data_IF_683750429022
#
_entry.id   IF_683750429022
#
_cell.length_a   1.000
_cell.length_b   1.000
_cell.length_c   1.000
_cell.angle_alpha   90.00
_cell.angle_beta   90.00
_cell.angle_gamma   90.00
#
_symmetry.space_group_name_H-M   'P 1'
#
loop_
_entity.id
_entity.type
_entity.pdbx_description
1 polymer ?
#
# COMPACT_ATOMS: atom_id res chain seq x y z
N UNK A 1 -14.99 8.17 0.04
CA UNK A 1 -13.97 7.58 -1.05
C UNK A 1 -12.83 7.43 -1.15
N UNK A 2 -12.21 7.99 -0.27
CA UNK A 2 -10.82 6.75 0.31
C UNK A 2 -11.61 6.87 1.86
N UNK A 3 -12.53 6.83 2.08
CA UNK A 3 -13.00 6.51 3.57
C UNK A 3 -12.38 5.34 4.10
N UNK A 4 -11.47 5.29 4.90
CA UNK A 4 -10.97 3.69 5.28
C UNK A 4 -11.90 3.27 6.59
N UNK A 5 -12.04 2.00 6.69
CA UNK A 5 -13.03 1.63 7.22
C UNK A 5 -11.69 1.82 9.04
N UNK A 6 -12.85 2.22 10.26
CA UNK A 6 -11.88 1.82 10.86
C UNK A 6 -11.70 0.54 11.84
N UNK A 7 -10.34 -0.20 12.27
CA UNK A 7 -11.18 -1.12 13.12
C UNK A 7 -11.83 -2.11 13.67
N UNK A 8 -13.29 -0.61 13.99
CA UNK A 8 -14.57 -1.15 14.05
C UNK A 8 -15.62 -1.45 13.26
N UNK A 9 -15.46 -0.85 12.00
CA UNK A 9 -16.38 -1.03 11.00
C UNK A 9 -16.23 -2.26 10.49
N UNK A 10 -17.48 -3.38 11.45
CA UNK A 10 -17.45 -4.21 11.00
C UNK A 10 -18.36 -4.68 9.39
N UNK A 11 -18.92 -3.26 8.97
CA UNK A 11 -20.33 -3.27 7.66
C UNK A 11 -19.39 -2.37 6.98
N UNK A 12 -19.64 -2.43 5.37
CA UNK A 12 -19.21 -2.54 4.50
C UNK A 12 -19.66 -0.84 4.12
N UNK A 13 -20.12 0.07 5.21
CA UNK A 13 -21.03 1.10 4.86
C UNK A 13 -20.14 2.30 5.03
N UNK A 14 -19.68 3.20 4.20
CA UNK A 14 -18.71 4.35 4.23
C UNK A 14 -17.47 3.76 4.05
N UNK A 15 -17.01 2.39 3.23
CA UNK A 15 -16.33 2.34 2.56
C UNK A 15 -15.46 2.68 0.91
N UNK A 16 -14.20 3.06 0.93
CA UNK A 16 -13.79 3.93 -0.28
C UNK A 16 -13.93 3.02 -1.35
N UNK A 17 -14.55 2.65 -2.55
CA UNK A 17 -14.50 2.38 -3.73
C UNK A 17 -13.59 1.65 -3.81
N UNK A 18 -11.68 2.12 -4.13
CA UNK A 18 -11.01 2.00 -4.47
C UNK A 18 -10.41 0.24 -3.28
N UNK A 19 -10.46 0.90 -1.84
CA UNK A 19 -10.45 -0.41 -1.01
C UNK A 19 -11.29 -1.24 -1.04
N UNK A 20 -12.38 -1.25 -1.56
CA UNK A 20 -13.49 -2.35 -1.59
C UNK A 20 -13.16 -3.05 -3.30
N UNK A 21 -12.45 -2.73 -3.85
CA UNK A 21 -12.39 -3.40 -5.20
C UNK A 21 -10.80 -3.62 -4.99
N UNK A 22 -10.17 -3.34 -3.91
CA UNK A 22 -9.27 -4.44 -3.56
C UNK A 22 -9.51 -5.53 -2.88
N UNK A 23 -10.37 -5.24 -1.72
CA UNK A 23 -10.99 -6.32 -0.72
C UNK A 23 -11.56 -7.37 -1.62
N UNK A 24 -12.52 -7.16 -2.67
CA UNK A 24 -12.93 -8.45 -3.19
C UNK A 24 -11.87 -8.95 -4.21
N UNK A 25 -11.00 -8.32 -4.36
CA UNK A 25 -9.55 -9.08 -5.29
C UNK A 25 -9.15 -10.27 -3.85
N UNK A 26 -8.76 -9.36 -2.95
CA UNK A 26 -7.96 -10.59 -1.78
C UNK A 26 -9.21 -11.46 -1.37
N UNK A 27 -10.44 -11.76 -1.95
CA UNK A 27 -11.58 -13.09 -1.73
C UNK A 27 -11.59 -13.08 -3.15
N UNK A 28 -10.44 -12.91 -4.23
CA UNK A 28 -10.45 -14.37 -5.12
C UNK A 28 -11.80 -13.65 -6.14
N UNK A 29 -12.26 -12.74 -6.10
CA UNK A 29 -13.16 -11.96 -7.27
C UNK A 29 -12.67 -11.99 -8.64
N UNK A 30 -12.71 -12.68 -9.63
CA UNK A 30 -12.35 -12.39 -11.06
C UNK A 30 -13.12 -10.86 -11.69
N UNK A 31 -11.98 -10.16 -12.08
CA UNK A 31 -11.85 -8.41 -12.67
C UNK A 31 -12.82 -8.34 -13.63
N UNK A 32 -13.78 -9.85 -14.26
CA UNK A 32 -14.51 -9.85 -15.08
C UNK A 32 -16.01 -9.70 -14.03
N UNK A 33 -16.08 -10.04 -13.02
CA UNK A 33 -17.41 -9.91 -11.77
C UNK A 33 -18.17 -8.56 -11.80
N UNK A 34 -19.10 -8.57 -11.73
CA UNK A 34 -20.13 -7.41 -12.17
C UNK A 34 -19.49 -5.70 -11.52
N UNK A 35 -19.63 -6.15 -10.05
CA UNK A 35 -18.75 -4.83 -8.85
C UNK A 35 -17.63 -5.19 -9.65
N UNK A 36 -16.93 -5.82 -10.33
CA UNK A 36 -15.24 -5.01 -10.44
C UNK A 36 -15.34 -4.46 -11.49
N UNK A 37 -15.94 -4.61 -12.85
CA UNK A 37 -16.52 -4.26 -13.91
C UNK A 37 -17.16 -2.74 -13.70
N UNK A 38 -18.03 -2.77 -13.06
CA UNK A 38 -18.57 -1.26 -13.12
C UNK A 38 -17.66 0.00 -12.15
N UNK A 39 -16.84 -0.46 -11.03
CA UNK A 39 -15.56 0.03 -10.61
C UNK A 39 -14.71 0.35 -11.56
N UNK A 40 -14.29 -0.77 -12.25
CA UNK A 40 -13.23 -0.32 -13.83
C UNK A 40 -13.33 0.40 -14.41
N UNK A 41 -14.94 0.89 -15.05
CA UNK A 41 -14.96 2.50 -15.62
C UNK A 41 -14.19 3.90 -15.36
N UNK A 42 -14.33 3.76 -13.80
CA UNK A 42 -14.02 4.92 -13.01
C UNK A 42 -13.02 4.67 -12.74
N UNK A 43 -12.41 3.34 -12.14
CA UNK A 43 -10.86 3.56 -11.88
C UNK A 43 -10.70 3.96 -13.56
N UNK A 44 -10.48 3.92 -14.57
CA UNK A 44 -9.81 3.99 -15.72
C UNK A 44 -9.84 5.54 -16.17
N UNK A 45 -10.79 6.09 -15.42
CA UNK A 45 -11.02 7.39 -15.29
C UNK A 45 -10.34 7.94 -14.94
N UNK A 46 -10.03 7.60 -13.94
CA UNK A 46 -9.19 8.47 -12.95
C UNK A 46 -7.78 8.50 -13.81
N UNK A 47 -7.31 7.37 -14.24
CA UNK A 47 -5.61 7.28 -14.37
C UNK A 47 -5.89 8.46 -15.72
N UNK A 48 -6.93 8.74 -16.39
CA UNK A 48 -6.94 9.01 -17.52
C UNK A 48 -7.01 10.56 -17.29
N UNK A 49 -6.59 11.23 -16.50
CA UNK A 49 -6.91 12.39 -15.87
C UNK A 49 -7.50 13.46 -16.73
N UNK A 50 -9.01 12.70 -17.03
CA UNK A 50 -10.21 13.60 -17.77
C UNK A 50 -10.79 14.34 -16.20
N UNK A 51 -10.39 15.98 -16.62
CA UNK A 51 -10.92 16.85 -15.86
C UNK A 51 -12.45 17.12 -16.13
N UNK A 52 -13.09 16.53 -16.75
CA UNK A 52 -14.51 16.87 -17.08
C UNK A 52 -15.16 17.37 -15.71
N UNK A 53 -15.64 18.23 -15.37
CA UNK A 53 -16.85 18.53 -14.40
C UNK A 53 -17.97 17.74 -13.84
N UNK A 54 -18.28 17.18 -15.35
CA UNK A 54 -19.43 16.26 -15.02
C UNK A 54 -18.98 15.07 -14.39
N UNK A 55 -18.25 14.59 -14.66
CA UNK A 55 -17.73 13.35 -14.30
C UNK A 55 -16.61 13.16 -12.92
N UNK A 56 -16.48 14.30 -12.37
CA UNK A 56 -15.90 14.59 -11.52
C UNK A 56 -16.25 15.86 -10.43
N UNK A 57 -17.18 15.58 -10.03
CA UNK A 57 -17.73 16.13 -8.55
C UNK A 57 -17.48 15.85 -7.29
N UNK A 58 -16.32 15.28 -7.47
CA UNK A 58 -15.19 15.19 -6.52
C UNK A 58 -15.95 15.02 -4.96
N UNK A 59 -16.06 13.63 -4.48
CA UNK A 59 -15.99 13.07 -3.61
C UNK A 59 -16.66 13.55 -2.24
N UNK A 60 -18.10 14.37 -2.87
CA UNK A 60 -19.16 14.58 -2.46
C UNK A 60 -18.99 15.20 -0.59
N UNK A 61 -18.98 16.74 -0.76
CA UNK A 61 -19.07 17.30 0.15
C UNK A 61 -19.89 18.79 -0.45
N UNK A 62 -20.79 19.33 0.64
CA UNK A 62 -21.53 20.65 0.35
C UNK A 62 -20.51 21.99 0.56
N UNK A 63 -19.09 21.80 1.01
CA UNK A 63 -18.13 22.63 1.52
C UNK A 63 -17.39 23.63 -0.03
N UNK A 64 -17.51 24.39 0.11
CA UNK A 64 -16.33 25.16 -1.34
C UNK A 64 -14.64 24.62 -0.74
N UNK A 65 -14.15 23.89 -1.61
CA UNK A 65 -12.68 23.27 -1.02
C UNK A 65 -11.81 23.88 -2.04
N UNK A 66 -10.60 24.43 -1.69
CA UNK A 66 -9.55 24.92 -2.60
C UNK A 66 -8.96 24.16 -3.29
N UNK A 67 -8.52 24.67 -5.19
CA UNK A 67 -8.64 24.12 -5.67
C UNK A 67 -6.74 23.57 -5.65
N UNK A 68 -6.22 23.72 -4.92
CA UNK A 68 -4.93 23.05 -4.28
C UNK A 68 -5.60 21.76 -3.94
N UNK A 69 -6.17 21.99 -2.79
CA UNK A 69 -6.86 20.53 -2.42
C UNK A 69 -7.15 19.41 -2.86
N UNK A 70 -8.35 19.92 -4.51
CA UNK A 70 -8.68 18.95 -5.02
C UNK A 70 -7.71 18.74 -5.96
N UNK A 71 -6.63 19.46 -6.52
CA UNK A 71 -5.88 18.39 -7.13
C UNK A 71 -4.81 17.92 -6.12
N UNK A 72 -4.51 17.82 -5.46
CA UNK A 72 -3.86 17.08 -4.60
C UNK A 72 -4.77 15.44 -4.36
N UNK A 73 -5.84 15.43 -3.79
CA UNK A 73 -6.58 14.37 -3.54
C UNK A 73 -6.99 13.47 -4.88
N UNK A 74 -7.30 14.39 -5.42
CA UNK A 74 -7.45 13.49 -7.29
C UNK A 74 -5.95 13.28 -7.53
N UNK A 75 -4.41 13.67 -7.18
CA UNK A 75 -3.44 12.78 -7.06
C UNK A 75 -3.40 11.35 -6.59
N UNK A 76 -3.68 11.56 -5.35
CA UNK A 76 -3.56 10.46 -4.48
C UNK A 76 -4.61 9.00 -4.92
N UNK A 77 -5.77 9.70 -5.83
CA UNK A 77 -6.56 8.99 -6.39
C UNK A 77 -6.46 7.98 -7.34
N UNK A 78 -5.65 8.96 -8.44
CA UNK A 78 -5.14 8.21 -9.45
C UNK A 78 -3.67 7.29 -8.97
N UNK A 79 -3.26 6.96 -7.96
CA UNK A 79 -2.01 6.83 -7.61
C UNK A 79 -2.74 5.15 -7.04
N UNK A 80 -4.11 5.38 -5.90
CA UNK A 80 -4.90 4.44 -5.33
C UNK A 80 -5.32 3.69 -6.53
N UNK A 81 -5.99 4.04 -7.49
CA UNK A 81 -6.94 3.42 -8.71
C UNK A 81 -5.86 2.96 -9.41
N UNK A 82 -4.68 3.32 -9.90
CA UNK A 82 -3.37 2.61 -10.97
C UNK A 82 -2.61 1.20 -9.91
N UNK A 83 -3.20 1.39 -8.02
CA UNK A 83 -2.68 -0.04 -7.52
C UNK A 83 -3.73 -0.96 -7.49
N UNK A 84 -4.68 -0.51 -7.66
CA UNK A 84 -6.03 -1.28 -7.45
C UNK A 84 -6.19 -1.97 -8.78
N UNK A 85 -5.94 -1.78 -9.89
CA UNK A 85 -5.98 -1.60 -11.42
C UNK A 85 -4.88 -2.80 -11.59
N UNK A 86 -3.74 -2.51 -11.16
CA UNK A 86 -2.70 -3.59 -11.37
C UNK A 86 -2.58 -4.94 -10.31
N UNK A 87 -3.22 -4.45 -9.19
CA UNK A 87 -3.65 -5.80 -8.30
C UNK A 87 -4.49 -6.94 -9.32
N UNK A 88 -5.37 -5.86 -10.11
CA UNK A 88 -6.56 -6.68 -11.08
C UNK A 88 -6.07 -6.86 -12.14
N UNK A 89 -4.41 -7.25 -12.46
CA UNK A 89 -4.20 -7.65 -13.64
C UNK A 89 -4.02 -6.33 -14.84
N UNK A 90 -4.53 -5.63 -14.67
CA UNK A 90 -4.35 -4.78 -15.79
C UNK A 90 -2.76 -4.07 -15.99
N UNK A 91 -1.65 -4.60 -15.64
CA UNK A 91 -0.88 -4.14 -16.27
C UNK A 91 -0.33 -3.99 -17.74
N UNK A 92 -0.70 -4.33 -18.70
CA UNK A 92 -0.56 -4.39 -19.59
C UNK A 92 -1.75 -3.53 -20.58
N UNK A 93 -2.35 -2.95 -19.63
CA UNK A 93 -2.82 -1.86 -20.30
C UNK A 93 -2.83 -0.43 -20.53
N UNK A 94 -1.96 -0.09 -21.77
CA UNK A 94 -1.77 1.17 -21.91
C UNK A 94 -2.29 2.72 -20.62
N UNK A 95 -3.30 2.44 -20.71
CA UNK A 95 -3.51 3.36 -19.68
C UNK A 95 -3.02 3.31 -18.49
N UNK A 96 -2.97 2.05 -17.77
CA UNK A 96 -2.55 1.96 -16.58
C UNK A 96 -0.66 2.05 -16.59
N UNK A 97 -0.41 1.67 -17.75
CA UNK A 97 1.43 1.87 -18.57
C UNK A 97 1.27 3.63 -18.48
N UNK A 98 1.01 4.07 -18.60
CA UNK A 98 0.69 5.38 -18.73
C UNK A 98 0.72 6.16 -17.64
N UNK A 99 -0.06 6.02 -16.66
CA UNK A 99 0.00 6.63 -15.52
C UNK A 99 1.27 6.17 -14.58
N UNK A 100 1.41 4.76 -14.77
CA UNK A 100 2.48 4.00 -13.66
C UNK A 100 4.30 5.17 -13.72
N UNK A 101 3.93 5.13 -15.43
CA UNK A 101 5.11 6.07 -15.58
C UNK A 101 5.27 7.70 -15.18
N UNK A 102 4.32 8.26 -15.30
CA UNK A 102 4.41 9.44 -14.96
C UNK A 102 4.31 9.57 -13.06
N UNK A 103 3.85 8.58 -12.44
CA UNK A 103 4.06 8.49 -11.04
C UNK A 103 5.63 7.84 -10.55
N UNK A 104 6.19 7.15 -11.61
CA UNK A 104 7.85 6.77 -11.37
C UNK A 104 8.42 7.74 -11.60
N UNK A 105 8.19 8.54 -12.62
CA UNK A 105 8.81 10.16 -13.12
C UNK A 105 9.10 10.65 -12.07
N UNK A 106 8.20 11.27 -11.16
CA UNK A 106 8.05 12.03 -10.34
C UNK A 106 8.83 11.87 -9.01
N UNK A 107 8.33 10.11 -8.54
CA UNK A 107 9.15 9.68 -7.77
C UNK A 107 10.95 9.31 -7.94
N UNK A 108 11.13 8.86 -9.09
CA UNK A 108 12.55 8.88 -9.39
C UNK A 108 13.36 9.82 -9.56
N UNK A 109 12.73 11.30 -9.79
CA UNK A 109 13.36 12.40 -9.64
C UNK A 109 13.69 13.09 -8.20
N UNK A 110 12.42 12.95 -6.83
CA UNK A 110 12.18 12.55 -5.70
C UNK A 110 14.01 11.63 -5.18
N UNK A 111 13.54 10.87 -5.27
CA UNK A 111 15.00 9.69 -4.99
C UNK A 111 16.65 10.35 -5.57
N UNK A 112 16.83 10.57 -6.75
CA UNK A 112 17.75 11.65 -6.96
C UNK A 112 18.14 12.53 -6.77
N UNK A 113 17.06 13.56 -6.11
CA UNK A 113 17.24 15.02 -5.52
C UNK A 113 17.90 14.52 -3.82
N UNK A 114 18.44 15.93 -3.73
CA UNK A 114 18.84 16.11 -1.71
C UNK A 114 17.70 15.92 -1.58
N UNK A 115 16.18 15.97 -1.34
CA UNK A 115 15.38 15.79 -0.68
C UNK A 115 15.09 14.16 -0.56
N UNK A 116 15.87 13.38 -0.68
CA UNK A 116 15.34 12.01 -0.50
C UNK A 116 16.20 12.05 1.10
N UNK A 117 17.07 12.92 0.74
CA UNK A 117 18.31 12.86 2.63
C UNK A 117 17.96 14.00 3.61
N UNK A 118 16.99 14.94 2.96
CA UNK A 118 16.40 16.06 3.65
C UNK A 118 15.09 16.55 3.07
N UNK A 119 14.03 15.66 3.40
CA UNK A 119 13.07 15.86 2.74
C UNK A 119 11.91 16.99 3.58
N UNK A 120 11.99 17.12 4.88
CA UNK A 120 11.65 18.06 5.50
C UNK A 120 12.09 19.55 5.58
N UNK A 121 11.42 20.35 5.53
CA UNK A 121 11.68 22.06 5.40
C UNK A 121 10.30 22.49 6.98
N UNK A 122 10.55 23.33 7.47
CA UNK A 122 10.10 24.26 9.02
C UNK A 122 9.05 25.11 7.81
N UNK A 123 7.77 25.11 8.41
CA UNK A 123 7.41 26.11 8.57
C UNK A 123 5.99 26.83 9.42
N UNK A 124 6.38 27.78 9.95
CA UNK A 124 6.11 28.21 11.33
C UNK A 124 6.56 26.89 12.25
N UNK A 125 5.91 26.53 13.27
CA UNK A 125 5.84 25.92 14.01
C UNK A 125 5.51 24.16 13.82
N UNK A 126 5.22 24.05 11.87
CA UNK A 126 5.20 22.19 11.94
C UNK A 126 6.53 21.55 10.90
N UNK A 127 6.72 21.22 10.61
CA UNK A 127 7.63 19.98 9.73
C UNK A 127 6.87 19.99 8.62
N UNK A 128 6.90 20.06 7.63
CA UNK A 128 6.21 19.64 6.00
C UNK A 128 7.50 19.19 5.32
N UNK A 129 6.61 18.00 4.65
CA UNK A 129 7.89 18.12 3.32
C UNK A 129 7.95 19.23 2.07
N UNK A 130 9.27 19.24 1.41
CA UNK A 130 9.56 20.17 0.74
C UNK A 130 8.87 20.85 -0.25
N UNK A 131 8.27 21.55 -0.86
CA UNK A 131 7.94 21.68 -2.54
C UNK A 131 8.49 21.13 -3.20
N UNK A 132 8.07 20.05 -3.81
CA UNK A 132 8.27 19.08 -5.36
C UNK A 132 8.37 18.10 -4.15
N UNK A 133 8.95 17.85 -2.91
CA UNK A 133 9.06 16.25 -2.61
C UNK A 133 8.29 15.63 -3.04
N UNK A 134 8.39 13.71 -3.88
CA UNK A 134 7.35 13.26 -4.54
C UNK A 134 8.01 11.92 -3.79
N UNK A 135 8.10 11.47 -2.17
CA UNK A 135 8.53 10.28 -1.97
C UNK A 135 7.39 9.09 -2.76
N UNK A 136 7.98 8.09 -2.68
CA UNK A 136 7.00 6.64 -3.02
C UNK A 136 5.52 6.71 -2.07
N UNK A 137 4.76 6.20 -2.52
CA UNK A 137 3.71 6.22 -1.72
C UNK A 137 3.42 4.59 -1.59
N UNK A 138 2.50 3.81 -0.61
CA UNK A 138 2.03 2.89 -0.36
C UNK A 138 1.48 2.26 -1.67
N UNK A 139 0.83 3.32 -2.62
CA UNK A 139 -0.16 2.93 -3.49
C UNK A 139 0.60 2.58 -4.86
N UNK A 140 1.93 3.15 -4.93
CA UNK A 140 2.86 3.14 -5.65
C UNK A 140 3.74 1.82 -5.90
N UNK A 141 3.85 1.52 -4.36
CA UNK A 141 4.61 0.44 -4.15
C UNK A 141 3.30 -0.89 -4.25
N UNK A 142 2.18 -0.91 -3.92
CA UNK A 142 1.68 -1.96 -4.42
C UNK A 142 0.66 -1.59 -6.12
N UNK A 143 1.25 -0.78 -6.49
CA UNK A 143 1.18 -0.73 -8.02
C UNK A 143 2.33 -1.52 -8.24
N UNK A 144 3.40 -1.56 -7.97
CA UNK A 144 4.89 -2.29 -8.75
C UNK A 144 4.30 -3.66 -8.08
N UNK A 145 4.38 -3.57 -7.07
CA UNK A 145 4.22 -4.90 -6.69
C UNK A 145 3.24 -6.25 -7.32
N UNK A 146 2.29 -5.48 -7.94
CA UNK A 146 1.16 -6.12 -9.31
C UNK A 146 1.64 -5.98 -10.54
N UNK A 147 3.29 -5.54 -10.81
CA UNK A 147 3.20 -5.29 -12.24
C UNK A 147 4.65 -5.68 -12.53
N UNK A 148 4.96 -7.28 -12.37
CA UNK A 148 6.28 -7.61 -12.27
C UNK A 148 7.12 -7.03 -13.98
N UNK A 149 6.49 -7.48 -14.74
CA UNK A 149 6.95 -6.97 -16.22
C UNK A 149 7.49 -5.63 -16.21
N UNK A 150 6.23 -5.00 -15.21
CA UNK A 150 6.91 -3.30 -15.22
C UNK A 150 8.07 -3.02 -14.78
N UNK A 151 8.23 -3.42 -13.52
CA UNK A 151 9.54 -3.54 -12.62
C UNK A 151 10.88 -3.84 -13.46
N UNK A 152 10.93 -5.13 -14.27
CA UNK A 152 11.87 -5.44 -14.74
C UNK A 152 12.56 -4.54 -15.91
N UNK A 153 11.59 -3.79 -16.73
CA UNK A 153 11.72 -2.43 -17.58
C UNK A 153 12.38 -1.66 -16.64
N UNK A 154 11.97 -1.48 -15.34
CA UNK A 154 12.61 -0.06 -14.64
C UNK A 154 13.30 -0.82 -13.52
N UNK A 155 14.44 -1.71 -13.48
CA UNK A 155 15.61 -2.35 -12.49
C UNK A 155 16.23 -0.97 -11.62
N UNK A 156 16.84 0.07 -12.58
CA UNK A 156 17.27 0.82 -12.00
C UNK A 156 16.63 1.64 -10.68
N UNK A 157 15.51 2.03 -11.32
CA UNK A 157 14.38 2.95 -10.21
C UNK A 157 14.57 1.95 -9.10
N UNK A 158 14.17 0.81 -9.13
CA UNK A 158 13.75 -0.75 -8.40
C UNK A 158 14.58 -0.47 -7.31
N UNK A 159 15.95 -0.63 -7.32
CA UNK A 159 17.35 -0.09 -6.67
C UNK A 159 17.88 0.97 -5.78
N UNK A 160 17.39 2.24 -6.49
CA UNK A 160 17.01 3.27 -5.68
C UNK A 160 15.82 3.10 -4.50
N UNK A 161 14.76 2.96 -4.77
CA UNK A 161 13.62 2.52 -3.64
C UNK A 161 14.07 1.61 -2.62
N UNK A 162 14.62 0.55 -3.27
CA UNK A 162 15.42 -0.47 -2.07
C UNK A 162 15.96 0.47 -1.19
N UNK A 163 17.08 1.31 -1.98
CA UNK A 163 17.88 2.26 -0.71
C UNK A 163 17.52 3.09 -0.27
N UNK A 164 15.90 3.79 -0.51
CA UNK A 164 15.48 4.65 0.18
C UNK A 164 14.83 3.43 0.84
N UNK A 165 13.67 2.98 1.39
CA UNK A 165 13.10 1.79 2.40
C UNK A 165 13.97 1.02 2.86
N UNK A 166 15.09 1.14 2.73
CA UNK A 166 16.03 -0.04 3.93
C UNK A 166 16.46 1.05 4.87
N UNK A 167 16.20 2.44 4.70
CA UNK A 167 16.70 3.68 5.10
C UNK A 167 15.70 3.52 6.11
N UNK A 168 15.95 4.29 7.79
CA UNK A 168 15.01 4.38 9.23
C UNK A 168 14.20 5.10 8.67
N UNK A 169 12.86 5.32 8.97
CA UNK A 169 11.84 6.15 8.35
C UNK A 169 12.08 7.19 9.65
N UNK A 170 11.95 8.57 9.17
CA UNK A 170 12.10 9.72 9.64
C UNK A 170 10.91 9.84 10.82
N UNK A 171 11.43 10.40 11.60
CA UNK A 171 11.06 11.35 13.15
C UNK A 171 9.44 11.89 13.00
N UNK A 172 9.54 12.52 12.14
CA UNK A 172 8.59 13.72 11.78
C UNK A 172 7.54 12.87 10.49
N UNK A 173 5.93 12.88 11.32
CA UNK A 173 4.77 12.74 10.49
C UNK A 173 5.13 13.25 9.13
N UNK A 174 4.86 12.74 8.03
CA UNK A 174 4.80 12.93 6.71
C UNK A 174 3.52 13.83 6.55
N UNK A 175 3.82 15.35 6.14
CA UNK A 175 2.47 16.28 5.94
C UNK A 175 2.94 17.30 4.94
N UNK A 176 2.25 17.89 4.09
CA UNK A 176 2.56 19.19 3.08
C UNK A 176 1.70 19.94 3.20
N UNK A 177 2.25 21.54 3.08
CA UNK A 177 1.63 22.73 2.64
C UNK A 177 0.66 22.48 1.46
N UNK A 178 -0.59 22.64 1.48
CA UNK A 178 -1.58 22.91 0.31
C UNK A 178 -2.19 23.73 0.40
N UNK A 179 -2.28 24.46 -0.68
CA UNK A 179 -2.99 26.08 -0.11
C UNK A 179 -2.26 26.73 0.99
N UNK A 180 -3.34 27.07 1.61
CA UNK A 180 -3.33 27.77 3.25
C UNK A 180 -3.16 26.39 3.96
N UNK A 181 -3.07 25.09 3.86
CA UNK A 181 -3.25 24.49 5.40
C UNK A 181 -2.40 23.24 5.02
N UNK A 182 -1.85 22.95 6.02
CA UNK A 182 -1.09 21.49 6.33
C UNK A 182 -1.83 20.07 6.05
N UNK A 183 -1.39 19.56 5.54
CA UNK A 183 -2.08 18.04 5.79
C UNK A 183 -1.51 16.87 5.93
N UNK A 184 -1.74 16.00 6.79
CA UNK A 184 -1.34 14.85 6.74
C UNK A 184 -1.05 13.76 5.69
N UNK A 185 -0.24 13.10 5.55
CA UNK A 185 -0.04 12.13 4.37
C UNK A 185 0.20 11.01 4.84
N UNK A 186 -0.39 10.08 5.30
CA UNK A 186 0.31 8.71 6.08
C UNK A 186 0.45 7.89 4.86
N UNK A 187 0.17 7.99 3.49
CA UNK A 187 0.07 7.05 2.58
C UNK A 187 1.36 7.32 2.08
N UNK A 188 2.38 8.36 2.16
CA UNK A 188 4.14 8.45 1.97
C UNK A 188 4.47 7.50 2.92
N UNK A 189 5.97 6.92 1.94
CA UNK A 189 6.87 5.90 2.87
C UNK A 189 8.29 6.63 2.44
N UNK A 190 8.80 7.04 3.19
CA UNK A 190 10.03 7.98 3.71
C UNK A 190 11.32 6.90 4.00
N UNK A 191 11.24 5.76 4.57
CA UNK A 191 11.80 5.04 5.08
C UNK A 191 11.41 3.35 5.05
N UNK A 192 12.30 2.43 5.92
CA UNK A 192 11.68 1.06 6.54
C UNK A 192 10.04 1.29 7.29
N UNK A 193 9.03 1.24 6.81
CA UNK A 193 7.57 0.95 8.13
C UNK A 193 8.48 -0.51 8.44
N UNK A 194 9.10 -1.33 8.91
CA UNK A 194 9.42 -2.39 9.57
C UNK A 194 11.06 -2.63 9.91
N UNK A 195 10.93 -1.31 10.91
CA UNK A 195 12.48 -1.34 11.63
C UNK A 195 12.94 -2.19 12.48
N UNK A 196 12.03 -2.78 13.03
CA UNK A 196 12.02 -3.49 14.38
C UNK A 196 11.13 -4.41 14.51
N UNK A 197 11.53 -5.78 15.54
CA UNK A 197 10.19 -6.76 15.79
C UNK A 197 9.32 -6.08 16.37
N UNK A 198 9.11 -5.49 17.24
CA UNK A 198 8.53 -4.58 18.06
C UNK A 198 7.66 -4.26 16.95
N UNK A 199 7.52 -3.21 16.09
CA UNK A 199 6.72 -2.83 15.17
C UNK A 199 6.03 -3.98 14.44
N UNK A 200 6.55 -4.81 13.97
CA UNK A 200 6.18 -6.22 13.54
C UNK A 200 5.09 -6.56 14.63
N UNK A 201 5.17 -6.97 15.88
CA UNK A 201 4.57 -7.06 16.65
C UNK A 201 3.23 -6.71 17.49
N UNK A 202 3.58 -5.01 16.79
CA UNK A 202 2.22 -4.29 17.11
C UNK A 202 1.23 -4.05 16.87
N UNK A 203 1.36 -4.26 15.30
CA UNK A 203 0.11 -4.73 14.19
C UNK A 203 0.79 -5.67 13.01
N UNK A 204 0.50 -6.97 13.62
CA UNK A 204 0.91 -7.92 12.57
C UNK A 204 0.57 -7.56 11.21
N UNK A 205 -1.34 -7.59 10.89
CA UNK A 205 -1.83 -7.50 9.80
C UNK A 205 -0.68 -6.50 8.75
N UNK A 206 -0.43 -5.45 9.27
CA UNK A 206 0.24 -4.11 8.72
C UNK A 206 1.74 -4.95 8.55
N UNK A 207 2.30 -5.57 9.08
CA UNK A 207 3.32 -6.11 9.40
C UNK A 207 3.19 -7.45 7.59
N UNK A 208 2.78 -8.32 7.62
CA UNK A 208 2.46 -9.06 6.81
C UNK A 208 2.51 -8.20 5.39
N UNK A 209 0.88 -7.35 5.58
CA UNK A 209 0.61 -6.23 4.16
C UNK A 209 2.55 -5.84 3.60
N UNK A 210 3.24 -5.39 4.37
CA UNK A 210 4.55 -4.90 3.90
C UNK A 210 5.41 -5.73 3.69
N UNK A 211 5.55 -6.94 4.65
CA UNK A 211 6.34 -8.24 3.81
C UNK A 211 5.81 -9.01 2.61
N UNK A 212 4.55 -8.93 2.49
CA UNK A 212 4.25 -9.24 0.91
C UNK A 212 5.22 -8.00 -0.10
N UNK A 213 4.41 -7.17 0.72
CA UNK A 213 4.94 -5.96 -0.66
C UNK A 213 6.44 -6.20 -1.18
N UNK A 214 7.21 -6.13 -0.16
CA UNK A 214 8.73 -6.52 -0.33
C UNK A 214 8.78 -7.75 -0.36
N UNK A 215 8.20 -8.59 -0.62
CA UNK A 215 8.45 -10.06 -0.97
C UNK A 215 8.34 -9.70 -2.86
N UNK A 216 7.03 -9.29 -3.06
CA UNK A 216 6.72 -9.05 -4.74
C UNK A 216 7.83 -7.92 -5.17
N UNK A 217 8.45 -7.22 -4.67
CA UNK A 217 9.04 -6.36 -5.21
C UNK A 217 10.68 -7.13 -5.37
N UNK A 218 11.05 -7.84 -5.02
CA UNK A 218 12.27 -8.75 -4.89
C UNK A 218 13.30 -8.18 -3.53
N UNK A 219 12.33 -7.56 -2.63
CA UNK A 219 13.47 -6.63 -1.25
C UNK A 219 13.51 -6.92 -0.30
N UNK A 220 12.54 -8.41 -0.35
CA UNK A 220 12.69 -9.31 1.02
C UNK A 220 14.30 -10.22 1.21
N UNK A 221 14.21 -10.87 0.12
CA UNK A 221 15.53 -11.54 -0.07
C UNK A 221 16.92 -10.96 0.08
N UNK A 222 16.61 -9.52 0.14
CA UNK A 222 18.10 -8.27 -0.12
C UNK A 222 18.23 -7.91 0.93
N UNK A 223 17.43 -8.09 1.79
CA UNK A 223 17.18 -7.53 3.65
C UNK A 223 17.01 -8.35 4.44
N UNK A 224 18.35 -8.46 5.28
CA UNK A 224 18.62 -9.75 6.50
C UNK A 224 17.39 -9.13 7.17
N UNK A 225 17.27 -8.19 7.88
CA UNK A 225 16.47 -7.54 8.82
C UNK A 225 14.97 -8.05 8.56
N UNK A 226 14.17 -7.72 7.38
CA UNK A 226 13.13 -8.41 6.75
C UNK A 226 13.00 -9.69 6.75
N UNK A 227 14.01 -10.46 6.16
CA UNK A 227 14.25 -11.71 6.28
C UNK A 227 14.21 -12.47 7.39
N UNK A 228 14.69 -12.02 8.24
CA UNK A 228 14.81 -12.48 9.67
C UNK A 228 13.70 -12.19 10.14
N UNK A 229 12.54 -11.37 10.53
CA UNK A 229 11.25 -10.97 11.04
C UNK A 229 10.39 -11.76 9.80
N UNK A 230 9.98 -12.06 8.72
CA UNK A 230 9.59 -13.14 8.21
C UNK A 230 10.20 -14.64 8.83
N UNK A 231 11.41 -14.99 8.62
CA UNK A 231 11.49 -16.41 9.57
C UNK A 231 11.42 -16.72 10.81
N UNK A 232 11.45 -15.74 11.63
CA UNK A 232 10.57 -15.58 12.75
C UNK A 232 9.39 -16.15 13.00
N UNK A 233 8.23 -15.46 12.60
CA UNK A 233 7.05 -15.73 12.03
C UNK A 233 6.83 -16.84 11.48
N UNK A 234 8.02 -17.67 10.83
CA UNK A 234 7.69 -19.11 10.19
C UNK A 234 8.04 -20.11 11.34
N UNK A 235 8.87 -19.68 12.63
CA UNK A 235 9.13 -20.21 13.84
C UNK A 235 8.13 -20.44 14.17
N UNK A 236 6.78 -19.63 14.43
CA UNK A 236 5.63 -20.41 15.44
C UNK A 236 4.29 -20.95 14.16
N UNK A 237 5.11 -21.33 13.31
CA UNK A 237 4.29 -22.45 12.48
C UNK A 237 4.63 -23.78 13.21
N UNK A 238 3.28 -24.81 13.26
CA UNK A 238 3.31 -26.05 13.40
C UNK A 238 3.78 -27.30 12.31
N UNK A 239 4.34 -28.13 12.73
CA UNK A 239 4.57 -29.55 11.57
C UNK A 239 3.99 -29.48 10.22
N UNK A 240 2.72 -28.71 10.42
CA UNK A 240 1.92 -28.57 9.31
C UNK A 240 1.71 -27.38 8.55
N UNK A 241 2.63 -26.89 8.71
CA UNK A 241 2.63 -25.31 8.34
C UNK A 241 2.01 -24.22 8.56
N UNK A 242 0.93 -24.78 9.61
CA UNK A 242 0.02 -23.55 10.04
C UNK A 242 0.43 -23.01 11.25
N UNK A 243 0.23 -21.51 11.34
CA UNK A 243 0.65 -20.50 11.75
C UNK A 243 0.31 -20.21 13.24
N UNK A 244 0.57 -20.41 14.29
CA UNK A 244 0.19 -20.41 15.75
C UNK A 244 0.38 -19.08 16.48
N UNK A 245 -0.35 -18.08 17.16
CA UNK A 245 0.01 -17.10 17.61
C UNK A 245 0.88 -17.44 19.21
N UNK A 246 2.41 -16.96 18.87
CA UNK A 246 3.29 -17.20 20.37
C UNK A 246 2.50 -16.32 21.52
N UNK A 247 2.24 -17.33 22.48
CA UNK A 247 1.35 -16.73 23.93
C UNK A 247 0.84 -15.41 23.71
N UNK A 248 0.10 -14.66 23.78
CA UNK A 248 -0.91 -13.84 23.89
C UNK A 248 -0.51 -12.10 23.58
N UNK A 249 0.70 -11.85 22.71
CA UNK A 249 1.36 -10.80 22.25
C UNK A 249 1.31 -10.24 20.72
N UNK A 250 0.29 -11.07 20.01
CA UNK A 250 0.41 -10.70 18.56
C UNK A 250 -1.03 -9.23 18.98
N UNK A 251 -0.87 -7.88 18.53
CA UNK A 251 -2.23 -8.22 18.24
C UNK A 251 -2.51 -8.15 16.51
N UNK A 252 -3.84 -8.90 16.65
CA UNK A 252 -4.53 -9.73 15.18
C UNK A 252 -5.39 -8.24 15.03
N UNK A 253 -5.39 -6.97 15.46
CA UNK A 253 -5.89 -5.82 14.92
C UNK A 253 -5.03 -4.46 14.45
N UNK A 254 -5.58 -3.89 13.11
CA UNK A 254 -4.70 -2.97 12.51
C UNK A 254 -5.61 -2.37 12.58
N UNK A 255 -4.80 -0.70 12.70
CA UNK A 255 -5.44 0.55 12.47
C UNK A 255 -4.79 1.17 10.94
N UNK A 256 -4.08 0.06 10.87
CA UNK A 256 -3.25 0.43 9.10
C UNK A 256 -4.28 0.91 8.16
N UNK A 257 -4.62 1.22 7.19
CA UNK A 257 -6.03 1.66 6.76
C UNK A 257 -5.50 0.25 5.11
N UNK A 258 -4.00 0.51 5.12
CA UNK A 258 -3.64 0.24 4.16
C UNK A 258 -3.57 -2.04 4.08
N UNK A 259 -3.81 -2.43 5.53
CA UNK A 259 -3.73 -3.82 5.51
C UNK A 259 -4.92 -3.93 5.33
N UNK A 260 -5.99 -3.42 5.35
CA UNK A 260 -7.43 -3.61 5.51
C UNK A 260 -8.30 -4.48 4.09
N UNK A 261 -7.79 -4.24 3.42
CA UNK A 261 -8.00 -4.63 1.87
C UNK A 261 -7.50 -6.37 2.09
N UNK A 262 -6.57 -6.71 2.19
CA UNK A 262 -5.65 -8.01 2.70
C UNK A 262 -5.96 -8.61 4.13
N UNK A 263 -6.64 -7.97 5.05
CA UNK A 263 -6.82 -8.47 6.83
C UNK A 263 -7.75 -8.01 7.51
N UNK A 264 -8.65 -8.61 8.29
CA UNK A 264 -9.08 -10.14 8.65
C UNK A 264 -9.60 -10.46 6.40
N UNK A 265 -9.54 -11.73 6.07
CA UNK A 265 -10.60 -11.43 5.09
C UNK A 265 -11.85 -12.44 5.77
N UNK A 266 -11.21 -13.33 6.22
CA UNK A 266 -12.70 -14.33 7.67
C UNK A 266 -12.92 -13.46 8.41
N UNK A 267 -14.77 -13.08 8.02
CA UNK A 267 -15.21 -11.81 9.15
C UNK A 267 -15.97 -12.92 10.11
N UNK A 268 -16.36 -13.81 10.25
CA UNK A 268 -16.72 -14.28 11.46
C UNK A 268 -15.92 -16.10 11.81
N UNK A 269 -14.71 -15.91 11.86
CA UNK A 269 -13.87 -16.12 12.24
C UNK A 269 -13.63 -16.67 14.37
N UNK A 270 -13.80 -17.91 14.40
CA UNK A 270 -13.10 -18.13 15.76
C UNK A 270 -11.83 -17.61 16.07
N UNK A 271 -11.51 -18.36 17.39
CA UNK A 271 -9.69 -18.08 17.57
C UNK A 271 -8.84 -18.82 16.72
N UNK A 272 -9.51 -19.69 15.80
CA UNK A 272 -8.22 -20.88 15.08
C UNK A 272 -8.40 -20.47 14.48
N UNK A 273 -9.72 -19.66 13.33
CA UNK A 273 -10.20 -19.53 12.16
C UNK A 273 -9.26 -17.81 11.62
N UNK A 274 -8.84 -17.56 12.58
CA UNK A 274 -8.29 -16.11 12.19
C UNK A 274 -6.59 -16.52 11.73
N UNK A 275 -6.04 -17.94 12.30
CA UNK A 275 -4.35 -18.35 12.06
C UNK A 275 -4.68 -18.33 10.94
N UNK A 276 -5.97 -18.58 9.69
CA UNK A 276 -5.88 -19.10 8.07
C UNK A 276 -5.57 -17.98 7.43
N UNK A 277 -6.48 -17.03 7.90
CA UNK A 277 -5.49 -15.55 6.89
C UNK A 277 -3.93 -15.09 7.15
N UNK A 278 -3.63 -15.58 8.26
CA UNK A 278 -1.92 -15.56 8.35
C UNK A 278 -1.11 -16.68 7.89
N UNK A 279 -1.59 -17.72 8.05
CA UNK A 279 -1.06 -18.77 7.57
C UNK A 279 -1.02 -18.72 5.93
N UNK A 280 -1.94 -18.74 5.36
CA UNK A 280 -2.16 -18.05 3.86
C UNK A 280 -1.10 -17.11 3.29
N UNK A 281 -1.44 -15.72 4.10
CA UNK A 281 0.15 -14.47 3.95
C UNK A 281 1.19 -15.36 3.99
N UNK A 282 1.56 -15.67 5.15
CA UNK A 282 2.80 -16.41 4.95
C UNK A 282 3.46 -17.19 3.99
N UNK A 283 2.45 -17.98 3.38
CA UNK A 283 2.69 -18.38 2.25
C UNK A 283 2.57 -18.13 1.09
N UNK A 284 1.74 -17.11 0.57
CA UNK A 284 1.90 -16.10 -0.13
C UNK A 284 3.49 -15.17 -0.13
N UNK A 285 3.71 -14.93 0.49
CA UNK A 285 5.21 -14.33 0.88
C UNK A 285 6.09 -15.28 0.42
N UNK A 286 5.90 -16.44 1.02
CA UNK A 286 7.02 -17.55 0.67
C UNK A 286 7.14 -17.64 -1.09
N UNK A 287 6.02 -18.00 -1.70
CA UNK A 287 5.62 -18.02 -2.88
C UNK A 287 6.47 -16.83 -3.84
N UNK A 288 6.16 -15.43 -3.64
CA UNK A 288 7.25 -14.27 -3.93
C UNK A 288 8.18 -14.14 -3.78
N UNK A 289 8.65 -14.72 -2.38
CA UNK A 289 9.95 -14.73 -2.08
C UNK A 289 10.84 -16.24 -2.80
N UNK A 290 10.70 -17.09 -3.82
CA UNK A 290 10.49 -18.11 -4.26
C UNK A 290 11.54 -18.99 -3.34
N UNK A 291 10.65 -18.91 -2.23
CA UNK A 291 10.76 -20.21 -1.10
C UNK A 291 10.02 -21.23 -1.72
N UNK A 292 9.96 -22.69 -1.73
CA UNK A 292 10.16 -24.07 -1.92
C UNK A 292 8.55 -23.70 -1.32
N UNK A 293 7.55 -24.14 -1.63
CA UNK A 293 6.21 -24.52 -0.05
C UNK A 293 6.46 -26.14 -0.72
N UNK A 294 6.76 -26.81 0.53
CA UNK A 294 6.70 -27.88 1.09
C UNK A 294 5.71 -28.37 0.98
N UNK A 295 4.76 -29.07 0.41
CA UNK A 295 3.45 -29.84 0.69
C UNK A 295 4.17 -31.22 0.88
N UNK A 296 4.22 -31.43 2.50
CA UNK A 296 4.77 -32.36 2.90
C UNK A 296 3.19 -33.37 3.62
#
# INVERSE_FOLDING_TARGET
MLSIPTSRSERYKGIGTISAVRRLLEYGWDRESPPLLQARRVLFRLLAEDDDPAYLYELGGKAKVELAMVRHGRQLLREAAAAALAQAGYENDPRLRGAARRILERVDAFLKSPLAQKPFIRVGNHHVLAPGASPPSVHTLVMLAHMPLYRSEHYDLLDRLYAQLSQPQPRQEAATMIGSKIVLEPHLVLGDPLPHRNAADADMPAALFWLEIFARLGFLRRNDQWTKLYERLLDDCDSGGVWHPPKRTATMRSENAYAWPGFPLELQATAEERWSDITFRLGVIARHSGRPINLT
#
